data_IF_603565474363
#
_entry.id   IF_603565474363
#
_cell.length_a   1.000
_cell.length_b   1.000
_cell.length_c   1.000
_cell.angle_alpha   90.00
_cell.angle_beta   90.00
_cell.angle_gamma   90.00
#
_symmetry.space_group_name_H-M   'P 1'
#
loop_
_entity.id
_entity.type
_entity.pdbx_description
1 polymer ?
#
# COMPACT_ATOMS: atom_id res chain seq x y z
N UNK A 1 -15.14 13.21 -6.14
CA UNK A 1 -14.87 14.21 -6.92
C UNK A 1 -14.63 13.10 -8.52
N UNK A 2 -14.44 13.84 -9.96
CA UNK A 2 -14.30 12.93 -10.95
C UNK A 2 -13.81 11.46 -11.05
N UNK A 3 -13.46 10.50 -11.50
CA UNK A 3 -12.74 9.43 -11.59
C UNK A 3 -10.87 10.12 -12.25
N UNK A 4 -11.04 10.98 -13.20
CA UNK A 4 -10.12 11.58 -13.83
C UNK A 4 -9.45 12.40 -13.04
N UNK A 5 -9.51 12.99 -11.64
CA UNK A 5 -9.45 14.00 -11.07
C UNK A 5 -8.36 12.88 -9.67
N UNK A 6 -9.17 11.83 -9.56
CA UNK A 6 -8.71 11.11 -8.37
C UNK A 6 -7.41 9.87 -8.93
N UNK A 7 -7.40 10.11 -9.94
CA UNK A 7 -5.89 9.52 -10.76
C UNK A 7 -4.54 10.14 -10.12
N UNK A 8 -5.11 11.57 -10.14
CA UNK A 8 -4.22 12.49 -10.54
C UNK A 8 -3.80 13.30 -9.11
N UNK A 9 -4.82 12.91 -7.80
CA UNK A 9 -4.92 13.53 -6.75
C UNK A 9 -4.76 12.67 -5.31
N UNK A 10 -5.34 10.92 -5.89
CA UNK A 10 -5.12 10.21 -4.59
C UNK A 10 -3.92 9.96 -4.22
N UNK A 11 -4.28 9.60 -2.90
CA UNK A 11 -2.96 9.57 -2.22
C UNK A 11 -1.83 10.27 -2.35
N UNK A 12 -1.97 11.53 -2.71
CA UNK A 12 -0.94 12.77 -2.68
C UNK A 12 -1.80 13.94 -2.00
N UNK A 13 -0.44 13.82 -0.19
CA UNK A 13 -0.88 14.76 0.19
C UNK A 13 0.51 16.18 0.56
N UNK A 14 0.41 17.13 0.65
CA UNK A 14 1.77 17.90 0.61
C UNK A 14 2.36 17.20 2.22
N UNK A 15 3.71 17.18 2.17
CA UNK A 15 4.43 16.95 3.13
C UNK A 15 4.27 17.96 3.73
N UNK A 16 4.53 17.50 5.55
CA UNK A 16 3.93 18.40 6.33
C UNK A 16 5.35 18.84 6.79
N UNK A 17 6.28 18.87 5.99
CA UNK A 17 7.66 18.86 7.09
C UNK A 17 8.29 20.55 5.73
N UNK A 18 7.85 20.53 4.36
CA UNK A 18 8.37 20.89 3.58
C UNK A 18 7.44 21.92 2.69
N UNK A 19 6.25 20.88 2.90
CA UNK A 19 4.92 21.39 1.96
C UNK A 19 5.16 20.74 0.55
N UNK A 20 5.76 19.89 0.30
CA UNK A 20 6.26 19.46 -0.97
C UNK A 20 5.37 18.95 -1.50
N UNK A 21 4.81 19.19 -3.24
CA UNK A 21 3.56 18.81 -3.12
C UNK A 21 3.38 17.02 -3.53
N UNK A 22 4.31 16.89 -4.48
CA UNK A 22 4.67 15.41 -4.64
C UNK A 22 5.11 14.94 -3.80
N UNK A 23 4.64 13.53 -3.46
CA UNK A 23 5.06 12.64 -2.53
C UNK A 23 6.92 11.88 -2.59
N UNK A 24 7.41 12.90 -1.29
CA UNK A 24 8.80 12.29 -1.17
C UNK A 24 9.07 10.80 -1.11
N UNK A 25 9.95 10.88 -1.95
CA UNK A 25 10.80 9.36 -2.00
C UNK A 25 11.47 9.10 -0.24
N UNK A 26 10.65 7.87 0.12
CA UNK A 26 11.86 7.71 1.66
C UNK A 26 12.47 6.56 1.50
N UNK A 27 13.87 6.95 1.13
CA UNK A 27 14.94 5.46 0.65
C UNK A 27 15.40 5.80 2.20
N UNK A 28 14.31 4.39 3.50
CA UNK A 28 14.93 4.64 4.60
C UNK A 28 14.70 3.05 5.54
N UNK A 29 15.30 2.71 5.95
CA UNK A 29 15.10 1.45 6.97
C UNK A 29 14.51 1.21 8.22
N UNK A 30 14.80 2.21 9.11
CA UNK A 30 14.40 2.46 10.44
C UNK A 30 14.21 3.92 10.72
N UNK A 31 13.22 4.47 11.90
CA UNK A 31 12.34 5.49 12.11
C UNK A 31 13.07 5.79 13.53
N UNK A 32 13.21 6.80 13.81
CA UNK A 32 14.01 7.45 15.17
C UNK A 32 12.16 7.05 16.09
N UNK A 33 12.06 6.68 17.36
CA UNK A 33 11.38 6.39 18.08
C UNK A 33 11.72 7.17 19.52
N UNK A 34 10.56 7.99 20.24
CA UNK A 34 11.10 8.59 21.44
C UNK A 34 11.09 7.79 22.81
N UNK A 35 10.41 6.38 22.51
CA UNK A 35 10.72 5.47 23.95
C UNK A 35 10.11 4.14 22.42
N UNK A 36 10.84 3.01 23.16
CA UNK A 36 9.74 1.38 22.94
C UNK A 36 8.83 1.72 22.42
N UNK A 37 8.09 1.59 21.42
CA UNK A 37 7.25 1.48 20.72
C UNK A 37 6.44 2.52 20.74
N UNK A 38 7.04 4.07 20.80
CA UNK A 38 6.15 5.15 20.63
C UNK A 38 7.10 5.74 19.31
N UNK A 39 6.56 6.04 18.46
CA UNK A 39 6.82 6.33 17.01
C UNK A 39 5.69 7.23 16.76
N UNK A 40 6.44 8.17 15.22
CA UNK A 40 5.15 9.30 14.67
C UNK A 40 4.42 8.28 13.46
N UNK A 41 4.00 6.94 13.36
CA UNK A 41 3.10 6.89 12.68
C UNK A 41 4.19 5.56 12.01
N UNK A 42 5.23 5.73 11.78
CA UNK A 42 6.63 4.81 11.26
C UNK A 42 7.56 4.52 12.26
N UNK A 43 7.72 2.61 11.92
CA UNK A 43 8.76 2.71 12.57
C UNK A 43 10.06 1.63 11.91
N UNK A 44 9.48 1.31 11.09
CA UNK A 44 10.42 0.51 9.93
C UNK A 44 9.74 -0.05 8.38
N UNK A 45 10.52 0.29 7.32
CA UNK A 45 10.06 0.28 5.80
C UNK A 45 9.17 -0.34 5.39
N UNK A 46 9.82 -1.84 6.22
CA UNK A 46 9.06 -3.26 5.45
C UNK A 46 7.67 -3.16 6.03
N UNK A 47 7.60 -3.12 7.45
CA UNK A 47 5.87 -2.43 7.94
C UNK A 47 5.66 -1.54 7.28
N UNK A 48 5.78 -0.49 6.61
CA UNK A 48 5.47 0.76 6.26
C UNK A 48 6.37 1.87 6.03
N UNK A 49 6.14 2.53 4.83
CA UNK A 49 7.20 3.47 4.50
C UNK A 49 6.02 4.55 3.84
N UNK A 50 6.35 5.84 3.93
CA UNK A 50 5.55 6.88 3.59
C UNK A 50 5.13 6.78 2.20
N UNK A 51 6.03 6.42 1.50
CA UNK A 51 6.29 6.55 -0.14
C UNK A 51 5.06 5.45 -0.42
N UNK A 52 5.06 4.31 -0.01
CA UNK A 52 4.21 3.23 -0.46
C UNK A 52 3.32 3.44 0.10
N UNK A 53 2.69 3.72 1.33
CA UNK A 53 0.79 4.59 1.95
C UNK A 53 0.85 5.07 1.15
N UNK A 54 1.52 6.29 0.25
CA UNK A 54 1.05 6.66 -0.54
C UNK A 54 0.02 6.37 -1.89
N UNK A 55 0.97 5.01 -2.52
CA UNK A 55 0.87 4.40 -3.05
C UNK A 55 -0.60 3.36 -2.60
N UNK A 56 -0.38 2.78 -1.76
CA UNK A 56 -1.70 1.89 -0.84
C UNK A 56 -3.39 3.07 -1.02
N UNK A 57 -2.69 4.10 -0.76
CA UNK A 57 -4.22 5.16 -0.59
C UNK A 57 -4.52 5.04 -1.62
N UNK A 58 -3.46 5.42 -2.97
CA UNK A 58 -3.86 6.06 -4.39
C UNK A 58 -5.03 4.95 -4.49
N UNK A 59 -4.42 3.56 -4.37
CA UNK A 59 -4.97 2.29 -5.38
C UNK A 59 -6.42 1.69 -4.64
N UNK A 60 -6.18 2.19 -3.71
CA UNK A 60 -8.03 1.98 -2.85
C UNK A 60 -9.01 3.17 -3.45
N UNK A 61 -8.82 4.29 -3.28
CA UNK A 61 -8.91 5.37 -3.60
C UNK A 61 -9.71 5.00 -5.36
N UNK A 62 -8.75 4.68 -5.65
CA UNK A 62 -8.88 4.39 -7.64
C UNK A 62 -10.34 3.10 -7.70
N UNK A 63 -9.84 2.27 -6.85
CA UNK A 63 -10.38 1.04 -6.98
C UNK A 63 -11.59 1.17 -6.39
N UNK A 64 -12.38 2.00 -5.20
CA UNK A 64 -12.94 2.54 -4.65
C UNK A 64 -13.07 1.63 -3.38
N UNK A 65 -11.83 0.74 -2.84
CA UNK A 65 -11.83 -0.17 -1.76
C UNK A 65 -11.36 0.81 -0.70
N UNK A 66 -11.09 0.46 0.33
CA UNK A 66 -10.96 0.74 2.08
C UNK A 66 -9.57 0.86 2.24
N UNK A 67 -9.07 -0.13 2.02
CA UNK A 67 -7.38 -0.21 1.87
C UNK A 67 -7.07 -0.98 0.40
N UNK A 68 -5.54 -0.36 0.55
CA UNK A 68 -5.15 -0.76 -0.73
C UNK A 68 -3.82 -1.69 0.20
N UNK A 69 -3.11 -2.72 -0.06
CA UNK A 69 -1.96 -2.94 -0.21
C UNK A 69 -0.53 -3.43 -1.04
N UNK A 70 0.41 -2.99 -0.58
CA UNK A 70 1.34 -3.03 -2.14
C UNK A 70 2.57 -4.45 -1.59
N UNK A 71 2.67 -5.31 -2.54
CA UNK A 71 3.49 -6.22 -1.99
C UNK A 71 4.33 -6.47 -2.90
N UNK A 72 5.90 -6.81 -3.11
CA UNK A 72 6.83 -6.85 -3.63
C UNK A 72 6.88 -8.11 -5.35
N UNK A 73 5.91 -8.61 -5.67
CA UNK A 73 5.57 -9.18 -6.54
C UNK A 73 3.56 -9.78 -6.29
N UNK A 74 3.09 -9.97 -7.83
CA UNK A 74 1.91 -10.60 -8.02
C UNK A 74 1.52 -11.67 -7.42
N UNK A 75 2.64 -13.01 -7.44
CA UNK A 75 2.23 -14.36 -6.58
C UNK A 75 2.37 -13.53 -5.04
N UNK A 76 3.24 -12.73 -4.20
CA UNK A 76 2.76 -12.43 -3.24
C UNK A 76 1.62 -12.34 -3.19
N UNK A 77 0.88 -11.11 -3.54
CA UNK A 77 -0.26 -10.65 -3.81
C UNK A 77 -1.36 -11.75 -4.04
N UNK A 78 -1.11 -12.81 -4.31
CA UNK A 78 -1.99 -13.69 -4.48
C UNK A 78 -1.92 -14.44 -3.20
N UNK A 79 -0.84 -14.78 -3.19
CA UNK A 79 -0.72 -15.71 -1.35
C UNK A 79 -1.51 -14.97 -0.25
N UNK A 80 -1.11 -13.87 -0.23
CA UNK A 80 -2.00 -12.98 0.26
C UNK A 80 -3.63 -12.99 0.70
N UNK A 81 -4.10 -12.86 -0.87
CA UNK A 81 -5.53 -13.29 -0.90
C UNK A 81 -5.92 -14.56 -0.87
N UNK A 82 -4.75 -15.52 -1.17
CA UNK A 82 -5.05 -17.03 -1.05
C UNK A 82 -5.40 -17.86 0.63
N UNK A 83 -4.36 -17.05 1.33
CA UNK A 83 -4.66 -17.14 3.18
C UNK A 83 -5.72 -16.46 3.61
N UNK A 84 -6.34 -15.68 3.05
CA UNK A 84 -8.09 -15.71 3.83
C UNK A 84 -9.32 -16.68 3.55
N UNK A 85 -8.51 -17.73 2.58
CA UNK A 85 -9.06 -18.61 2.56
C UNK A 85 -8.86 -20.10 3.92
N UNK A 86 -10.45 -20.60 3.72
CA UNK A 86 -10.49 -22.04 4.54
C UNK A 86 -10.24 -23.45 4.28
N UNK A 87 -9.59 -24.39 4.70
CA UNK A 87 -10.04 -25.90 4.25
C UNK A 87 -10.96 -26.14 3.42
N UNK A 88 -12.08 -26.25 2.43
CA UNK A 88 -13.05 -26.59 1.70
C UNK A 88 -13.96 -25.20 0.86
N UNK A 89 -12.76 -24.14 0.99
CA UNK A 89 -13.29 -23.31 0.25
C UNK A 89 -13.12 -22.85 -1.53
N UNK A 90 -13.84 -22.50 -1.99
CA UNK A 90 -13.82 -22.89 -3.57
C UNK A 90 -13.22 -21.89 -4.51
N UNK A 91 -12.11 -21.80 -4.87
CA UNK A 91 -12.06 -20.59 -6.29
C UNK A 91 -11.84 -20.90 -7.62
N UNK A 92 -12.85 -19.90 -7.67
CA UNK A 92 -13.22 -19.82 -9.52
C UNK A 92 -11.78 -18.54 -10.12
N UNK A 93 -11.00 -19.03 -11.30
CA UNK A 93 -10.26 -18.69 -11.26
C UNK A 93 -10.20 -18.69 -13.26
N UNK A 94 -9.24 -18.54 -14.03
CA UNK A 94 -8.72 -18.25 -15.19
C UNK A 94 -7.94 -19.65 -15.46
N UNK A 95 -8.71 -20.03 -17.19
CA UNK A 95 -7.87 -20.78 -17.36
C UNK A 95 -6.17 -20.55 -17.69
N UNK A 96 -5.95 -19.28 -17.96
CA UNK A 96 -5.00 -18.53 -18.25
C UNK A 96 -4.30 -17.52 -17.35
N UNK A 97 -3.83 -18.08 -16.79
CA UNK A 97 -3.05 -17.97 -15.07
C UNK A 97 -1.27 -17.73 -15.32
N UNK A 98 -0.97 -16.92 -14.86
CA UNK A 98 0.87 -16.70 -14.62
C UNK A 98 1.45 -18.20 -14.28
N UNK A 99 2.49 -18.75 -14.65
CA UNK A 99 2.69 -20.15 -14.59
C UNK A 99 3.57 -20.53 -13.50
N UNK A 100 3.99 -19.17 -12.81
CA UNK A 100 4.80 -18.99 -11.71
C UNK A 100 3.95 -18.99 -10.21
#
# INVERSE_FOLDING_TARGET
>A
MKKATQFIHAGAHPDPSTGAIMTPIFQTSTYVQEAPGVHKGYEYARSQNPTRTALEEALAVIEGGQFGLAFSSGVAATDAVIKLLKPGDEVICGNDMYGG
#
